data_IF_992965630374
#
_entry.id   IF_992965630374
#
_cell.length_a   1.000
_cell.length_b   1.000
_cell.length_c   1.000
_cell.angle_alpha   90.00
_cell.angle_beta   90.00
_cell.angle_gamma   90.00
#
_symmetry.space_group_name_H-M   'P 1'
#
loop_
_entity.id
_entity.type
_entity.pdbx_description
1 polymer ?
#
# COMPACT_ATOMS: atom_id res chain seq x y z
N UNK A 1 23.99 -9.65 27.69
CA UNK A 1 22.23 -9.44 26.70
C UNK A 1 22.23 -9.52 25.91
N UNK A 2 21.23 -10.61 25.26
CA UNK A 2 21.58 -11.43 23.85
C UNK A 2 20.70 -10.35 23.42
N UNK A 3 21.15 -9.57 22.22
CA UNK A 3 20.58 -9.04 21.37
C UNK A 3 19.56 -10.55 20.07
N UNK A 4 18.54 -10.34 20.54
CA UNK A 4 17.78 -12.15 19.22
C UNK A 4 17.29 -10.89 18.10
N UNK A 5 18.16 -11.43 17.12
CA UNK A 5 18.38 -10.93 15.70
C UNK A 5 16.38 -11.59 15.03
N UNK A 6 16.26 -10.05 14.65
CA UNK A 6 14.87 -9.91 13.69
C UNK A 6 14.93 -10.99 12.91
N UNK A 7 16.16 -11.64 12.43
CA UNK A 7 15.94 -12.56 11.02
C UNK A 7 15.36 -13.84 11.81
N UNK A 8 15.09 -13.91 13.12
CA UNK A 8 14.53 -15.46 13.17
C UNK A 8 13.04 -15.65 13.25
N UNK A 9 12.70 -14.52 12.59
CA UNK A 9 11.16 -14.29 12.82
C UNK A 9 10.52 -14.50 11.23
N UNK A 10 11.44 -14.48 10.22
CA UNK A 10 11.33 -15.22 8.68
C UNK A 10 11.81 -16.09 8.66
N UNK A 11 11.72 -17.65 9.18
CA UNK A 11 12.71 -18.53 9.00
C UNK A 11 12.96 -18.65 7.43
N UNK A 12 14.22 -18.37 6.73
CA UNK A 12 14.72 -18.42 5.44
C UNK A 12 14.81 -20.21 5.31
N UNK A 13 13.98 -20.87 5.04
CA UNK A 13 13.91 -22.35 4.54
C UNK A 13 14.68 -22.09 3.36
N UNK A 14 15.75 -22.61 2.39
CA UNK A 14 15.98 -22.46 1.16
C UNK A 14 15.30 -22.86 -0.01
N UNK A 15 14.09 -22.28 -0.02
CA UNK A 15 13.52 -22.98 -1.16
C UNK A 15 13.99 -22.89 -2.45
N UNK A 16 14.12 -23.69 -2.64
CA UNK A 16 14.54 -23.93 -4.20
C UNK A 16 14.59 -23.12 -5.13
N UNK A 17 15.02 -22.26 -6.13
CA UNK A 17 15.23 -21.66 -6.91
C UNK A 17 14.52 -22.26 -8.32
N UNK A 18 13.23 -22.85 -8.28
CA UNK A 18 12.87 -23.44 -9.42
C UNK A 18 12.58 -21.77 -10.07
N UNK A 19 13.14 -21.95 -11.33
CA UNK A 19 12.57 -20.92 -12.17
C UNK A 19 11.24 -20.35 -12.73
N UNK A 20 11.01 -19.03 -11.85
CA UNK A 20 9.26 -18.86 -12.21
C UNK A 20 9.03 -18.54 -14.09
N UNK A 21 8.33 -19.73 -14.35
CA UNK A 21 7.79 -20.04 -16.13
C UNK A 21 6.96 -19.34 -15.72
N UNK A 22 6.92 -17.88 -16.84
CA UNK A 22 6.41 -16.57 -17.02
C UNK A 22 5.21 -17.35 -17.34
N UNK A 23 3.89 -17.93 -17.03
CA UNK A 23 2.77 -18.91 -17.51
C UNK A 23 2.04 -17.43 -17.82
N UNK A 24 1.16 -17.52 -19.50
CA UNK A 24 0.68 -15.89 -20.10
C UNK A 24 -0.23 -15.59 -19.28
N UNK A 25 -0.07 -14.37 -18.65
CA UNK A 25 -0.74 -13.25 -17.62
C UNK A 25 -1.92 -13.65 -18.72
N UNK A 26 -2.94 -13.75 -18.48
CA UNK A 26 -4.89 -13.82 -18.87
C UNK A 26 -5.54 -12.77 -19.14
N UNK A 27 -6.38 -12.40 -19.17
CA UNK A 27 -6.94 -11.07 -19.85
C UNK A 27 -7.33 -10.23 -18.68
N UNK A 28 -7.32 -10.36 -17.60
CA UNK A 28 -7.48 -9.85 -16.09
C UNK A 28 -6.16 -9.05 -15.85
N UNK A 29 -5.10 -8.65 -16.64
CA UNK A 29 -3.41 -8.42 -16.34
C UNK A 29 -3.48 -6.61 -16.58
N UNK A 30 -4.62 -5.85 -16.74
CA UNK A 30 -4.53 -4.29 -16.97
C UNK A 30 -4.66 -3.79 -15.56
N UNK A 31 -5.36 -4.59 -14.38
CA UNK A 31 -5.45 -4.32 -12.87
C UNK A 31 -4.31 -3.90 -12.32
N UNK A 32 -3.89 -3.12 -11.56
CA UNK A 32 -2.85 -2.97 -10.70
C UNK A 32 -3.54 -2.38 -9.11
N UNK A 33 -2.60 -3.51 -8.73
CA UNK A 33 -2.61 -4.14 -6.92
C UNK A 33 -2.02 -3.76 -6.02
N UNK A 34 -2.29 -2.12 -5.24
CA UNK A 34 -1.70 -1.97 -4.46
C UNK A 34 -1.87 -2.04 -3.16
N UNK A 35 -0.73 -2.57 -2.33
CA UNK A 35 -0.75 -3.38 -1.52
C UNK A 35 -0.85 -2.08 -0.13
N UNK A 36 -1.31 -1.80 0.93
CA UNK A 36 -1.01 -1.20 2.46
C UNK A 36 -0.50 -1.85 3.19
N UNK A 37 0.65 -2.31 3.12
CA UNK A 37 1.27 -3.04 4.58
C UNK A 37 2.16 -2.62 5.20
N UNK A 38 2.19 -3.09 6.86
CA UNK A 38 3.13 -2.49 7.48
C UNK A 38 3.63 -3.54 8.85
N UNK A 39 4.47 -4.02 9.40
CA UNK A 39 4.49 -4.81 10.88
C UNK A 39 4.10 -4.04 11.56
N UNK A 40 3.83 -2.34 11.95
CA UNK A 40 3.77 -2.15 13.27
C UNK A 40 2.42 -1.31 13.38
N UNK A 41 1.37 -1.60 14.56
CA UNK A 41 0.17 -1.54 14.50
C UNK A 41 -0.19 -0.01 14.58
N UNK A 42 -0.67 1.17 14.35
CA UNK A 42 -1.23 2.16 13.83
C UNK A 42 -0.06 3.02 13.44
N UNK A 43 0.38 2.26 12.27
CA UNK A 43 1.26 2.76 11.10
C UNK A 43 0.41 3.90 10.03
N UNK A 44 -1.37 3.44 10.33
CA UNK A 44 -2.00 4.49 9.52
C UNK A 44 -2.35 3.98 7.88
N UNK A 45 -2.24 2.38 8.57
CA UNK A 45 -2.28 1.54 6.92
C UNK A 45 -3.93 1.99 5.98
N UNK A 46 -4.69 1.83 7.11
CA UNK A 46 -6.51 2.39 6.66
C UNK A 46 -6.79 3.68 6.03
N UNK A 47 -5.58 4.37 7.28
CA UNK A 47 -6.14 5.87 6.75
C UNK A 47 -5.21 6.38 5.66
N UNK A 48 -4.29 5.78 5.04
CA UNK A 48 -3.48 6.08 4.10
C UNK A 48 -4.19 4.97 2.45
N UNK A 49 -4.99 3.94 2.96
CA UNK A 49 -5.45 3.04 1.97
C UNK A 49 -6.83 3.91 1.69
N UNK A 50 -7.79 4.27 2.40
CA UNK A 50 -9.15 4.99 1.90
C UNK A 50 -8.24 6.58 1.38
N UNK A 51 -7.55 7.20 1.51
CA UNK A 51 -7.06 8.63 1.70
C UNK A 51 -6.55 8.42 -0.08
N UNK A 52 -5.85 7.59 -0.19
CA UNK A 52 -5.30 6.90 -1.21
C UNK A 52 -6.36 6.48 -2.95
N UNK A 53 -7.32 5.85 -2.41
CA UNK A 53 -7.97 4.82 -3.39
C UNK A 53 -9.26 6.24 -3.36
N UNK A 54 -9.78 7.16 -2.76
CA UNK A 54 -10.38 8.18 -3.07
C UNK A 54 -9.73 9.12 -3.93
N UNK A 55 -8.67 9.56 -3.87
CA UNK A 55 -7.46 10.64 -4.72
C UNK A 55 -7.72 9.82 -6.02
N UNK A 56 -7.72 8.47 -6.11
CA UNK A 56 -7.53 7.83 -7.63
C UNK A 56 -9.16 7.29 -8.31
N UNK A 57 -10.36 7.38 -7.53
CA UNK A 57 -11.69 7.75 -8.02
C UNK A 57 -11.62 8.84 -8.21
N UNK A 58 -11.51 10.06 -7.24
CA UNK A 58 -10.92 11.40 -8.30
C UNK A 58 -10.63 11.82 -9.62
N UNK A 59 -9.74 10.98 -9.29
CA UNK A 59 -8.82 11.06 -10.28
C UNK A 59 -9.35 10.41 -12.02
N UNK A 60 -10.43 9.80 -11.55
CA UNK A 60 -11.34 9.22 -13.15
C UNK A 60 -10.57 7.58 -13.09
N UNK A 61 -10.20 7.28 -12.43
CA UNK A 61 -9.61 5.78 -12.46
C UNK A 61 -10.81 4.77 -12.04
N UNK A 62 -11.31 3.65 -12.62
CA UNK A 62 -12.11 2.47 -11.53
C UNK A 62 -11.08 1.79 -10.62
N UNK A 63 -11.66 2.02 -9.11
CA UNK A 63 -11.00 1.59 -8.49
C UNK A 63 -11.67 0.60 -7.72
N UNK A 64 -11.35 -0.20 -6.97
CA UNK A 64 -11.99 -0.67 -6.18
C UNK A 64 -11.00 -1.21 -4.66
N UNK A 65 -11.87 -1.46 -3.67
CA UNK A 65 -10.67 -2.15 -2.36
C UNK A 65 -10.99 -3.18 -1.98
N UNK A 66 -9.76 -3.73 -0.94
CA UNK A 66 -10.08 -5.09 0.08
C UNK A 66 -9.84 -5.03 1.04
N UNK A 67 -10.39 -5.29 2.33
CA UNK A 67 -9.92 -5.57 3.80
C UNK A 67 -9.59 -6.88 3.97
N UNK A 68 -8.35 -7.23 4.31
CA UNK A 68 -8.10 -8.58 5.11
C UNK A 68 -8.13 -7.99 6.68
N UNK A 69 -8.19 -6.79 6.95
CA UNK A 69 -7.78 -6.40 8.68
C UNK A 69 -9.43 -7.09 9.55
N UNK A 70 -9.28 -7.73 10.58
CA UNK A 70 -10.24 -8.64 10.61
C UNK A 70 -11.36 -7.09 11.95
N UNK A 71 -10.59 -6.19 11.96
CA UNK A 71 -10.89 -4.80 12.39
C UNK A 71 -12.15 -4.31 11.79
N UNK A 72 -12.16 -4.88 10.24
CA UNK A 72 -12.60 -3.79 9.17
C UNK A 72 -12.76 -2.68 9.13
N UNK A 73 -11.75 -2.14 9.82
CA UNK A 73 -12.17 -0.34 9.55
C UNK A 73 -12.70 -0.19 8.33
N UNK A 74 -11.50 -0.38 6.92
CA UNK A 74 -11.95 0.39 5.72
C UNK A 74 -13.24 -0.47 5.19
N UNK A 75 -13.84 -1.55 5.63
CA UNK A 75 -15.69 -1.79 5.49
C UNK A 75 -16.15 -0.71 6.13
N UNK A 76 -15.89 -0.51 7.43
CA UNK A 76 -16.81 0.42 7.93
C UNK A 76 -17.36 1.99 7.41
N UNK A 77 -15.56 2.75 6.94
CA UNK A 77 -15.36 3.28 5.92
C UNK A 77 -16.12 3.42 4.90
N UNK A 78 -15.95 1.95 4.20
CA UNK A 78 -16.89 1.72 2.88
C UNK A 78 -18.10 2.13 2.90
N UNK A 79 -18.96 1.51 3.78
CA UNK A 79 -20.42 1.39 4.52
C UNK A 79 -20.92 2.72 4.47
N UNK A 80 -19.79 3.88 4.91
CA UNK A 80 -20.73 5.13 5.67
C UNK A 80 -20.36 6.07 3.87
N UNK A 81 -19.31 5.76 2.77
CA UNK A 81 -19.16 6.26 1.66
C UNK A 81 -20.65 6.97 1.61
N UNK A 82 -20.88 8.44 1.13
CA UNK A 82 -21.61 8.69 0.77
C UNK A 82 -21.91 8.41 -0.99
N UNK A 83 -23.22 8.48 -1.49
CA UNK A 83 -23.39 8.72 -3.14
C UNK A 83 -23.67 9.81 -3.19
N UNK A 84 -22.79 10.95 -2.52
CA UNK A 84 -23.15 12.33 -3.32
C UNK A 84 -20.73 12.48 -4.39
N UNK A 85 -20.28 11.24 -3.54
CA UNK A 85 -18.76 11.36 -4.08
C UNK A 85 -18.45 10.02 -5.08
N UNK A 86 -17.65 10.46 -5.54
CA UNK A 86 -17.08 8.49 -6.27
C UNK A 86 -17.40 7.47 -5.71
N UNK A 87 -18.28 6.74 -6.39
CA UNK A 87 -18.36 4.71 -6.17
C UNK A 87 -17.39 4.29 -5.97
N UNK A 88 -16.58 3.51 -5.07
CA UNK A 88 -15.67 2.52 -4.79
C UNK A 88 -15.55 0.55 -4.69
N UNK A 89 -16.08 0.09 -5.29
CA UNK A 89 -16.61 -1.42 -4.80
C UNK A 89 -15.50 -1.43 -4.06
N UNK A 90 -16.09 -2.48 -2.70
CA UNK A 90 -15.38 -2.88 -1.88
C UNK A 90 -15.41 -4.16 -1.55
N UNK A 91 -14.75 -5.05 -1.09
CA UNK A 91 -14.66 -6.18 -0.72
C UNK A 91 -13.77 -6.79 0.84
N UNK A 92 -15.09 -7.55 2.00
CA UNK A 92 -14.12 -7.78 3.16
C UNK A 92 -14.00 -9.55 2.47
N UNK A 93 -12.56 -9.41 2.85
CA UNK A 93 -11.92 -10.45 2.11
C UNK A 93 -10.91 -11.56 3.60
N UNK A 94 -11.08 -12.58 3.62
CA UNK A 94 -10.55 -13.57 4.74
C UNK A 94 -9.18 -14.04 3.78
N UNK A 95 -8.31 -14.03 4.59
CA UNK A 95 -6.53 -14.72 4.44
C UNK A 95 -7.00 -15.74 3.13
N UNK A 96 -8.00 -16.61 3.97
CA UNK A 96 -7.91 -17.53 2.91
C UNK A 96 -8.15 -17.50 1.41
N UNK A 97 -9.21 -16.49 1.57
CA UNK A 97 -10.01 -16.42 0.21
C UNK A 97 -9.04 -14.93 -0.64
N UNK A 98 -7.89 -14.12 -0.21
CA UNK A 98 -7.20 -12.88 -0.57
C UNK A 98 -6.58 -13.49 -1.68
N UNK A 99 -6.30 -14.52 -2.33
CA UNK A 99 -5.86 -14.81 -3.44
C UNK A 99 -6.79 -15.36 -4.67
N UNK A 100 -8.15 -15.41 -4.20
CA UNK A 100 -8.93 -16.03 -5.24
C UNK A 100 -9.88 -14.61 -5.64
N UNK A 101 -10.06 -13.41 -4.64
CA UNK A 101 -10.47 -12.12 -4.96
C UNK A 101 -9.47 -11.48 -6.23
N UNK A 102 -8.31 -11.75 -6.57
CA UNK A 102 -6.88 -11.44 -7.44
C UNK A 102 -7.41 -11.42 -8.85
N UNK A 103 -8.09 -12.62 -8.85
CA UNK A 103 -8.65 -13.37 -10.35
C UNK A 103 -10.39 -13.49 -10.92
N UNK A 104 -10.75 -12.50 -9.49
CA UNK A 104 -12.31 -12.17 -9.44
C UNK A 104 -12.71 -11.51 -10.55
N UNK A 105 -13.61 -12.05 -11.09
CA UNK A 105 -14.25 -11.19 -12.47
C UNK A 105 -15.29 -10.22 -12.22
N UNK A 106 -15.32 -10.38 -10.64
CA UNK A 106 -16.36 -8.77 -10.30
C UNK A 106 -15.37 -7.85 -10.24
N UNK A 107 -14.14 -8.02 -10.47
CA UNK A 107 -12.79 -6.78 -10.54
C UNK A 107 -12.85 -6.49 -12.14
N UNK A 108 -13.69 -6.76 -13.12
CA UNK A 108 -13.39 -6.88 -14.36
C UNK A 108 -13.55 -5.34 -15.10
N UNK A 109 -12.76 -4.98 -15.58
CA UNK A 109 -12.87 -3.08 -15.80
C UNK A 109 -12.23 -2.31 -14.66
N UNK A 110 -11.78 -2.76 -13.37
CA UNK A 110 -10.87 -2.27 -12.51
C UNK A 110 -9.53 -1.46 -12.89
N UNK A 111 -9.05 -0.96 -12.83
CA UNK A 111 -7.98 -0.37 -13.09
C UNK A 111 -7.06 -0.03 -12.06
N UNK A 112 -7.24 -0.52 -10.54
CA UNK A 112 -6.38 -0.95 -9.50
C UNK A 112 -7.73 -1.51 -8.39
N UNK A 113 -6.64 -2.24 -7.58
CA UNK A 113 -7.49 -2.80 -5.99
C UNK A 113 -5.68 -2.18 -5.33
N UNK A 114 -7.01 -1.79 -4.03
CA UNK A 114 -5.99 -0.85 -3.25
C UNK A 114 -6.57 -2.51 -1.55
N UNK A 115 -5.56 -2.72 -1.13
CA UNK A 115 -5.60 -4.41 -0.29
C UNK A 115 -5.38 -3.60 1.00
N UNK A 116 -5.58 -3.60 1.93
CA UNK A 116 -5.57 -3.27 3.03
C UNK A 116 -5.45 -4.79 4.05
N UNK A 117 -4.29 -4.59 4.49
CA UNK A 117 -3.71 -5.42 5.51
C UNK A 117 -3.95 -5.71 6.89
N UNK A 118 -4.06 -6.55 8.18
CA UNK A 118 -3.67 -6.13 9.46
C UNK A 118 -2.09 -5.90 9.87
N UNK A 119 -1.65 -5.07 10.94
CA UNK A 119 -0.89 -4.97 11.63
C UNK A 119 -0.05 -6.85 11.81
N UNK A 120 -0.59 -7.96 11.86
CA UNK A 120 -0.35 -9.08 12.07
C UNK A 120 -0.19 -9.93 11.00
N UNK A 121 0.70 -9.42 9.97
CA UNK A 121 1.33 -9.89 8.42
C UNK A 121 1.83 -11.43 8.77
N UNK A 122 2.51 -11.28 10.12
CA UNK A 122 3.20 -12.45 9.78
C UNK A 122 2.78 -13.94 10.71
N UNK A 123 0.85 -13.76 11.02
CA UNK A 123 0.22 -14.52 11.44
C UNK A 123 0.07 -16.00 10.39
N UNK A 124 -0.23 -14.96 8.80
CA UNK A 124 -0.51 -15.68 8.03
C UNK A 124 0.75 -15.55 6.42
N UNK A 125 1.82 -15.88 6.74
CA UNK A 125 2.92 -15.99 6.13
C UNK A 125 2.66 -16.65 4.86
N UNK A 126 1.88 -17.94 4.82
CA UNK A 126 2.13 -17.71 3.22
C UNK A 126 0.87 -17.30 2.28
N UNK A 127 -0.35 -16.71 3.08
CA UNK A 127 -1.10 -15.77 2.36
C UNK A 127 -0.08 -14.67 2.04
N UNK A 128 0.04 -14.03 3.00
CA UNK A 128 0.56 -12.49 2.66
C UNK A 128 1.95 -12.54 1.44
N UNK A 129 2.72 -13.50 1.56
CA UNK A 129 3.80 -14.12 0.06
C UNK A 129 2.85 -14.19 -0.81
N UNK A 130 1.89 -14.48 -1.43
CA UNK A 130 1.27 -14.79 -2.31
C UNK A 130 0.94 -13.83 -2.46
N UNK A 131 -0.22 -12.53 -2.01
CA UNK A 131 -0.22 -11.13 -2.19
C UNK A 131 0.86 -10.54 -2.58
N UNK A 132 2.24 -10.78 -1.55
CA UNK A 132 3.74 -9.72 -2.27
C UNK A 132 3.81 -9.97 -3.34
N UNK A 133 3.72 -11.37 -4.04
CA UNK A 133 4.13 -11.68 -5.37
C UNK A 133 3.45 -10.92 -6.80
N UNK A 134 2.37 -10.79 -6.14
CA UNK A 134 1.23 -10.28 -7.03
C UNK A 134 1.15 -8.78 -7.17
N UNK A 135 1.48 -8.60 -6.01
CA UNK A 135 1.62 -6.75 -5.92
C UNK A 135 2.61 -5.82 -6.76
N UNK A 136 1.95 -4.97 -7.07
CA UNK A 136 2.60 -4.12 -8.26
C UNK A 136 2.96 -3.07 -7.52
N UNK A 137 2.89 -2.59 -6.04
CA UNK A 137 3.32 -1.70 -5.46
C UNK A 137 2.61 -2.27 -4.16
N UNK A 138 4.16 -2.02 -3.00
CA UNK A 138 3.65 -2.04 -1.89
C UNK A 138 3.78 -0.88 -0.77
N UNK A 139 2.63 -0.29 -0.39
CA UNK A 139 3.18 0.80 0.04
C UNK A 139 3.14 0.70 1.51
N UNK A 140 4.16 1.11 2.42
CA UNK A 140 4.60 1.20 3.28
C UNK A 140 4.28 2.03 4.74
N UNK A 141 3.47 2.29 4.88
CA UNK A 141 3.52 3.61 6.16
C UNK A 141 3.86 3.41 7.38
N UNK A 142 4.75 4.70 7.87
CA UNK A 142 5.16 4.55 9.02
C UNK A 142 5.07 5.94 9.38
N UNK A 143 5.07 5.80 10.93
CA UNK A 143 5.22 7.27 11.65
C UNK A 143 6.63 7.63 11.54
N UNK A 144 6.35 8.94 11.92
CA UNK A 144 7.84 9.89 11.71
C UNK A 144 9.08 10.07 12.55
N UNK A 145 8.36 8.96 13.62
CA UNK A 145 9.71 8.12 15.14
C UNK A 145 10.43 7.71 14.31
N UNK A 146 11.78 7.66 15.53
CA UNK A 146 12.97 6.69 15.62
C UNK A 146 12.68 5.49 15.55
N UNK A 147 11.97 4.87 16.69
CA UNK A 147 11.67 3.67 17.36
C UNK A 147 10.33 3.14 15.75
N UNK A 148 9.56 3.99 15.69
CA UNK A 148 8.31 3.51 14.56
C UNK A 148 9.37 3.43 13.36
N UNK A 149 10.58 3.70 12.84
CA UNK A 149 11.12 3.85 11.66
C UNK A 149 11.95 2.67 11.68
N UNK A 150 12.60 2.33 13.37
CA UNK A 150 13.29 0.86 13.00
C UNK A 150 12.67 -0.11 13.02
N UNK A 151 11.33 -0.09 13.80
CA UNK A 151 10.45 -1.23 13.51
C UNK A 151 10.08 -1.54 11.96
N UNK A 152 10.04 -0.73 10.93
CA UNK A 152 10.04 -1.20 9.97
C UNK A 152 11.18 -1.35 8.72
N UNK A 153 12.01 -0.57 8.91
CA UNK A 153 13.44 -1.18 8.27
C UNK A 153 13.73 -2.31 7.87
N UNK A 154 13.57 -3.19 8.73
CA UNK A 154 13.96 -4.51 8.19
C UNK A 154 13.07 -5.36 7.55
N UNK A 155 11.50 -4.48 7.57
CA UNK A 155 10.67 -5.10 6.60
C UNK A 155 11.29 -4.29 5.13
N UNK A 156 11.69 -3.46 5.09
CA UNK A 156 11.85 -2.43 4.12
C UNK A 156 12.82 -3.23 3.14
N UNK A 157 14.12 -3.17 3.95
CA UNK A 157 15.10 -4.35 3.40
C UNK A 157 14.81 -5.80 3.13
N UNK A 158 14.14 -6.21 3.91
CA UNK A 158 13.48 -7.56 2.89
C UNK A 158 12.89 -7.61 1.59
N UNK A 159 11.41 -6.50 1.76
CA UNK A 159 11.06 -6.32 0.10
C UNK A 159 12.10 -6.13 -0.83
N UNK A 160 13.15 -5.09 -0.79
CA UNK A 160 14.24 -4.53 -1.36
C UNK A 160 15.12 -6.10 -1.57
N UNK A 161 15.71 -7.01 -0.74
CA UNK A 161 15.89 -7.97 -1.02
C UNK A 161 15.58 -9.14 -1.96
N UNK A 162 13.85 -9.30 -2.16
CA UNK A 162 13.10 -10.17 -2.64
C UNK A 162 13.08 -9.11 -4.14
N UNK A 163 13.56 -8.06 -4.40
CA UNK A 163 12.81 -7.62 -5.34
C UNK A 163 11.85 -7.10 -5.24
N UNK A 164 10.97 -6.79 -3.62
CA UNK A 164 9.39 -6.40 -4.57
C UNK A 164 9.59 -4.80 -4.45
N UNK A 165 8.25 -4.39 -5.31
CA UNK A 165 8.21 -2.85 -5.17
C UNK A 165 7.65 -2.55 -4.73
N UNK A 166 8.10 -1.82 -3.42
CA UNK A 166 8.02 -1.56 -2.11
C UNK A 166 7.97 0.46 -2.04
N UNK A 167 7.42 1.25 -1.54
CA UNK A 167 7.82 2.38 -0.73
C UNK A 167 7.56 2.87 0.80
N UNK A 168 8.41 3.31 1.12
CA UNK A 168 7.47 4.04 2.73
C UNK A 168 7.34 5.15 2.38
N UNK A 169 6.37 5.46 3.33
CA UNK A 169 5.40 6.76 3.46
C UNK A 169 5.20 7.23 4.73
N UNK A 170 6.02 8.38 5.21
CA UNK A 170 5.86 9.11 6.53
C UNK A 170 5.09 9.49 6.82
N UNK A 171 4.12 9.27 7.09
CA UNK A 171 2.64 9.20 7.82
C UNK A 171 2.32 9.76 9.31
N UNK A 172 1.18 10.78 9.70
CA UNK A 172 1.09 11.63 11.17
C UNK A 172 2.41 11.98 11.37
N UNK A 173 2.85 12.83 10.58
CA UNK A 173 4.40 13.62 10.83
C UNK A 173 3.47 15.43 11.42
N UNK A 174 3.85 15.13 12.88
CA UNK A 174 3.74 16.13 13.45
C UNK A 174 4.69 17.58 12.96
N UNK A 175 3.64 18.74 12.80
CA UNK A 175 4.43 19.70 12.56
C UNK A 175 5.60 20.28 13.12
N UNK A 176 6.43 21.26 12.73
CA UNK A 176 7.99 21.67 13.53
C UNK A 176 8.76 20.43 13.98
N UNK A 177 8.67 19.46 13.46
CA UNK A 177 9.60 18.12 13.94
C UNK A 177 10.64 17.61 13.08
N UNK A 178 11.91 17.69 13.35
CA UNK A 178 13.14 17.67 12.32
C UNK A 178 12.86 16.06 12.17
N UNK A 179 12.85 15.34 11.19
CA UNK A 179 12.75 14.02 10.34
C UNK A 179 13.52 13.74 9.77
N UNK A 180 14.90 14.29 9.77
CA UNK A 180 15.86 14.16 8.65
C UNK A 180 16.75 12.91 8.60
N UNK A 181 17.00 12.82 10.09
CA UNK A 181 17.38 11.27 10.54
C UNK A 181 16.50 10.17 10.48
N UNK A 182 15.25 10.36 10.63
CA UNK A 182 14.54 9.36 10.02
C UNK A 182 14.54 9.18 8.75
N UNK A 183 14.06 10.18 8.18
CA UNK A 183 14.22 9.90 5.95
C UNK A 183 15.59 9.21 5.79
N UNK A 184 16.51 9.68 6.30
CA UNK A 184 17.92 9.50 6.11
C UNK A 184 17.90 7.61 6.86
N UNK A 185 17.95 7.53 7.64
CA UNK A 185 17.56 5.87 8.32
C UNK A 185 16.59 5.12 7.15
N UNK A 186 15.38 5.93 6.91
CA UNK A 186 14.84 4.48 5.95
C UNK A 186 15.25 4.59 4.50
N UNK A 187 15.83 5.74 4.46
CA UNK A 187 16.20 5.94 2.65
C UNK A 187 17.23 4.74 2.49
N UNK A 188 17.70 4.03 3.88
CA UNK A 188 19.35 3.52 3.38
C UNK A 188 18.55 2.19 3.24
N UNK A 189 16.94 1.68 3.95
CA UNK A 189 16.41 0.43 4.33
C UNK A 189 15.67 0.18 3.11
N UNK A 190 15.39 1.45 1.85
CA UNK A 190 14.28 1.30 0.41
C UNK A 190 14.08 2.44 0.46
N UNK A 191 13.14 2.43 -0.43
CA UNK A 191 12.83 3.88 -1.33
C UNK A 191 11.60 4.44 -0.20
N UNK A 192 12.05 5.86 -0.05
CA UNK A 192 11.14 6.39 0.56
C UNK A 192 9.97 7.39 -0.26
N UNK A 193 8.75 7.89 -0.17
CA UNK A 193 7.90 8.71 -0.99
C UNK A 193 8.49 9.93 -0.41
N UNK A 194 8.58 11.06 -1.48
CA UNK A 194 9.43 12.58 -1.08
C UNK A 194 8.11 13.59 -0.25
N UNK A 195 6.72 12.83 -0.63
CA UNK A 195 6.05 14.15 0.03
C UNK A 195 5.45 13.07 1.79
N UNK A 196 5.46 13.41 2.56
CA UNK A 196 4.69 13.26 4.00
C UNK A 196 3.29 13.86 4.11
N UNK A 197 2.72 13.02 5.32
CA UNK A 197 1.38 12.99 5.56
C UNK A 197 1.23 13.51 6.89
N UNK A 198 0.90 14.72 6.55
CA UNK A 198 0.86 15.29 8.08
C UNK A 198 -0.05 14.63 9.53
N UNK A 199 0.17 15.13 10.55
CA UNK A 199 -0.56 14.77 11.69
C UNK A 199 -1.84 16.09 11.49
N UNK A 200 -3.04 15.20 10.84
CA UNK A 200 -4.08 15.85 10.96
C UNK A 200 -5.39 15.49 11.81
N UNK A 201 -6.25 15.70 12.12
CA UNK A 201 -7.30 15.03 13.15
C UNK A 201 -8.29 15.29 12.12
N UNK A 202 -8.43 15.72 10.71
CA UNK A 202 -8.97 16.13 9.77
C UNK A 202 -9.22 14.74 9.15
N UNK A 203 -8.48 13.67 8.96
CA UNK A 203 -8.53 12.44 8.56
C UNK A 203 -9.41 11.69 9.83
N UNK A 204 -9.07 11.91 10.75
CA UNK A 204 -10.47 10.49 11.38
C UNK A 204 -11.88 11.01 11.44
N UNK A 205 -11.69 12.79 11.40
CA UNK A 205 -13.40 13.56 11.12
C UNK A 205 -13.80 12.65 9.10
N UNK A 206 -13.04 12.88 8.49
CA UNK A 206 -13.53 12.38 6.94
C UNK A 206 -13.76 11.23 7.02
N UNK A 207 -12.61 10.29 7.56
CA UNK A 207 -12.99 8.99 7.87
C UNK A 207 -14.61 8.48 8.75
N UNK A 208 -14.67 9.01 9.50
CA UNK A 208 -16.04 8.41 9.94
C UNK A 208 -17.38 8.95 9.53
N UNK A 209 -17.20 9.93 8.27
CA UNK A 209 -18.27 9.84 7.29
C UNK A 209 -18.06 9.17 5.79
N UNK A 210 -17.12 8.53 5.96
CA UNK A 210 -16.44 7.82 4.83
C UNK A 210 -16.17 8.30 3.34
N UNK A 211 -15.12 9.60 3.96
CA UNK A 211 -14.65 10.26 3.22
C UNK A 211 -13.47 10.21 3.21
N UNK A 212 -12.16 10.37 2.09
CA UNK A 212 -11.21 10.55 2.13
C UNK A 212 -10.62 12.18 2.13
N UNK A 213 -10.06 12.81 2.36
CA UNK A 213 -9.95 14.48 2.40
C UNK A 213 -9.56 15.01 0.80
N UNK A 214 -9.77 14.57 -0.25
CA UNK A 214 -9.72 14.77 -1.22
C UNK A 214 -11.15 14.84 -1.47
N UNK A 215 -12.54 14.37 -0.82
CA UNK A 215 -13.50 14.66 -1.13
C UNK A 215 -13.98 15.99 -0.90
N UNK A 216 -13.33 16.67 -0.05
CA UNK A 216 -13.23 17.80 1.12
C UNK A 216 -12.84 18.66 0.37
N UNK A 217 -13.65 19.45 -0.36
CA UNK A 217 -13.46 20.56 -1.47
C UNK A 217 -12.52 21.57 -0.54
N UNK A 218 -11.17 22.09 -1.00
CA UNK A 218 -10.59 23.27 -0.66
C UNK A 218 -10.04 22.69 0.72
N UNK A 219 -10.17 21.77 1.18
CA UNK A 219 -9.06 20.91 2.26
C UNK A 219 -7.51 21.05 2.16
N UNK A 220 -6.65 21.83 2.63
CA UNK A 220 -5.42 21.69 2.96
C UNK A 220 -5.12 20.24 3.18
N UNK A 221 -5.14 19.06 3.64
CA UNK A 221 -5.05 17.57 3.76
C UNK A 221 -4.97 16.97 1.92
N UNK A 222 -5.51 17.40 1.46
CA UNK A 222 -6.53 17.19 0.17
C UNK A 222 -4.88 17.14 -1.09
N UNK A 223 -4.40 18.26 -0.80
CA UNK A 223 -2.90 18.52 -1.48
C UNK A 223 -1.73 17.38 -1.19
N UNK A 224 -1.71 17.29 -0.16
CA UNK A 224 -1.08 16.19 0.23
C UNK A 224 -1.43 14.93 -0.13
N UNK A 225 -2.22 14.54 -0.38
CA UNK A 225 -2.94 13.55 -0.69
C UNK A 225 -2.97 12.82 -1.89
N UNK A 226 -2.91 14.05 -2.68
CA UNK A 226 -2.66 14.18 -4.17
C UNK A 226 -1.55 13.73 -4.49
N UNK A 227 -1.07 14.77 -3.81
CA UNK A 227 0.77 14.40 -3.88
C UNK A 227 1.28 13.04 -3.51
N UNK A 228 0.95 12.12 -2.66
CA UNK A 228 1.39 11.17 -2.46
C UNK A 228 0.46 10.04 -3.73
N UNK A 229 -0.89 10.51 -4.09
CA UNK A 229 -1.22 9.62 -5.37
C UNK A 229 -0.41 9.91 -6.49
N UNK A 230 -0.44 10.98 -6.72
CA UNK A 230 0.72 11.63 -7.82
C UNK A 230 1.78 10.41 -8.13
N UNK A 231 2.74 10.25 -6.75
CA UNK A 231 3.59 9.31 -6.83
C UNK A 231 3.54 8.03 -6.51
N UNK A 232 2.62 7.72 -5.87
CA UNK A 232 2.22 5.64 -6.14
C UNK A 232 1.79 5.43 -7.86
N UNK A 233 0.86 6.53 -8.34
CA UNK A 233 0.70 6.51 -9.74
C UNK A 233 1.89 6.38 -10.68
N UNK A 234 3.10 7.26 -10.61
CA UNK A 234 3.65 6.58 -11.19
C UNK A 234 4.46 6.09 -10.93
N UNK A 235 4.93 5.35 -10.12
CA UNK A 235 5.67 4.42 -9.63
C UNK A 235 4.62 2.77 -10.03
N UNK A 236 3.33 2.72 -10.10
CA UNK A 236 2.47 1.79 -10.50
C UNK A 236 2.69 1.78 -12.04
N UNK A 237 2.42 3.06 -13.14
CA UNK A 237 1.89 2.89 -14.20
C UNK A 237 3.50 3.62 -14.88
N UNK A 238 4.25 4.23 -14.44
CA UNK A 238 5.59 4.98 -15.16
C UNK A 238 6.49 3.34 -15.61
N UNK A 239 6.33 2.52 -14.43
CA UNK A 239 7.36 1.24 -14.96
C UNK A 239 7.36 0.10 -16.43
N UNK A 240 5.83 0.41 -16.69
CA UNK A 240 5.20 -0.22 -18.14
C UNK A 240 6.09 0.93 -18.96
N UNK A 241 5.36 1.90 -19.26
CA UNK A 241 6.71 2.71 -20.26
C UNK A 241 7.69 2.41 -20.06
N UNK A 242 8.38 2.51 -19.35
CA UNK A 242 9.91 1.93 -19.29
C UNK A 242 10.02 0.57 -20.20
N UNK A 243 9.59 -0.14 -19.74
CA UNK A 243 9.96 -1.62 -20.40
C UNK A 243 9.09 -1.79 -21.75
N UNK A 244 8.22 -0.78 -22.44
CA UNK A 244 8.02 -0.75 -23.51
C UNK A 244 9.15 0.01 -24.61
N UNK A 245 9.42 1.81 -23.69
CA UNK A 245 10.67 1.89 -24.60
C UNK A 245 11.93 0.73 -24.60
N UNK A 246 12.35 0.06 -24.10
CA UNK A 246 13.23 -0.54 -23.97
C UNK A 246 13.18 -1.48 -25.14
N UNK A 247 12.31 -2.18 -25.33
CA UNK A 247 11.73 -3.29 -26.45
C UNK A 247 11.57 -2.66 -27.75
N UNK A 248 11.44 -1.28 -27.76
CA UNK A 248 11.26 -0.66 -29.00
C UNK A 248 12.99 -0.06 -29.30
N UNK A 249 13.35 0.00 -28.59
CA UNK A 249 14.40 0.59 -28.74
C UNK A 249 15.76 -0.65 -28.86
N UNK A 250 15.50 -1.91 -28.66
CA UNK A 250 16.18 -3.10 -29.43
C UNK A 250 16.26 -4.22 -30.79
N UNK A 251 14.82 -3.41 -31.25
CA UNK A 251 14.17 -3.83 -32.58
C UNK A 251 14.83 -2.56 -33.40
#
# INVERSE_FOLDING_TARGET
MTGQCFASRYPCDPVATTPINEAPRSFGDDMKRILLASPKGGSGKTTLCRNLVAAAAVSGLKVATADLDPQATLTIWSRRRPKTVAAIPHYKVSWADAEALLDDSELDGCKALFIDTPPSIETQPAAFQALLARADLIVVPTRATFDDAESVAPFLKHLREQRQPAVAVLNFVKPRVNINTVKAFLLEAGELCPVEVADRTDYARAGAKGLGLIDVPGHVGADEVAAVWSFVRARVWGRARRKEAVHVAAA
#
